data_IF_312402512450
#
_entry.id   IF_312402512450
#
_cell.length_a   1.000
_cell.length_b   1.000
_cell.length_c   1.000
_cell.angle_alpha   90.00
_cell.angle_beta   90.00
_cell.angle_gamma   90.00
#
_symmetry.space_group_name_H-M   'P 1'
#
loop_
_entity.id
_entity.type
_entity.pdbx_description
1 polymer ?
#
# COMPACT_ATOMS: atom_id res chain seq x y z
N UNK A 1 1.25 -26.87 3.65
CA UNK A 1 -0.02 -26.66 3.09
C UNK A 1 -0.81 -27.37 3.44
N UNK A 2 -2.06 -27.49 4.66
CA UNK A 2 -2.83 -28.65 5.01
C UNK A 2 -3.66 -29.48 3.83
N UNK A 3 -3.86 -30.23 3.81
CA UNK A 3 -3.97 -31.51 2.37
C UNK A 3 -5.87 -31.58 2.74
N UNK A 4 -6.81 -30.64 3.43
CA UNK A 4 -7.86 -30.85 3.79
C UNK A 4 -8.42 -29.19 3.49
N UNK A 5 -8.72 -28.97 2.12
CA UNK A 5 -9.71 -27.85 1.58
C UNK A 5 -10.44 -28.44 0.63
N UNK A 6 -12.01 -27.66 0.64
CA UNK A 6 -13.08 -27.81 0.30
C UNK A 6 -12.95 -26.83 -0.97
N UNK A 7 -12.75 -27.07 -2.11
CA UNK A 7 -12.61 -26.57 -3.43
C UNK A 7 -14.10 -26.30 -3.80
N UNK A 8 -14.72 -24.70 -3.46
CA UNK A 8 -16.03 -24.68 -3.48
C UNK A 8 -16.13 -24.15 -5.22
N UNK A 9 -17.17 -24.82 -5.73
CA UNK A 9 -17.31 -24.70 -7.49
C UNK A 9 -17.67 -23.50 -7.90
N UNK A 10 -17.93 -22.76 -6.88
CA UNK A 10 -18.31 -21.27 -8.13
C UNK A 10 -17.40 -20.31 -7.16
N UNK A 11 -16.71 -19.45 -7.95
CA UNK A 11 -16.03 -18.20 -7.63
C UNK A 11 -17.31 -16.92 -7.08
N UNK A 12 -17.76 -16.38 -6.18
CA UNK A 12 -18.38 -15.81 -5.33
C UNK A 12 -17.78 -14.10 -5.64
N UNK A 13 -18.58 -13.65 -6.37
CA UNK A 13 -18.75 -11.95 -6.57
C UNK A 13 -19.77 -11.34 -6.66
N UNK A 14 -19.19 -9.70 -5.77
CA UNK A 14 -20.09 -9.01 -5.33
C UNK A 14 -20.39 -8.38 -6.31
N UNK A 15 -21.72 -7.67 -6.66
CA UNK A 15 -22.67 -7.30 -7.55
C UNK A 15 -23.16 -5.49 -7.69
N UNK A 16 -22.71 -5.48 -6.13
CA UNK A 16 -23.78 -4.19 -5.80
C UNK A 16 -22.64 -3.31 -5.63
N UNK A 17 -21.18 -3.06 -5.80
CA UNK A 17 -20.28 -2.53 -5.80
C UNK A 17 -20.57 -1.13 -6.77
N UNK A 18 -20.57 0.28 -6.00
CA UNK A 18 -21.04 0.97 -6.90
C UNK A 18 -19.57 2.55 -6.62
N UNK A 19 -19.66 2.92 -7.87
CA UNK A 19 -18.67 4.23 -8.02
C UNK A 19 -18.68 5.37 -6.54
N UNK A 20 -19.76 5.65 -6.39
CA UNK A 20 -19.96 6.30 -5.11
C UNK A 20 -19.31 5.97 -4.15
N UNK A 21 -19.36 4.93 -3.36
CA UNK A 21 -19.51 3.67 -2.50
C UNK A 21 -17.86 3.78 -2.51
N UNK A 22 -17.27 3.73 -3.65
CA UNK A 22 -16.02 3.29 -3.42
C UNK A 22 -15.45 5.06 -3.09
N UNK A 23 -15.66 5.64 -4.28
CA UNK A 23 -15.15 7.25 -4.04
C UNK A 23 -15.67 8.13 -1.98
N UNK A 24 -16.28 7.71 -1.75
CA UNK A 24 -16.40 7.91 0.16
C UNK A 24 -15.67 7.73 1.00
N UNK A 25 -14.80 6.48 0.46
CA UNK A 25 -14.32 5.69 1.23
C UNK A 25 -12.93 6.23 1.25
N UNK A 26 -12.52 6.50 -0.15
CA UNK A 26 -10.81 6.06 -1.07
C UNK A 26 -9.88 7.04 -0.23
N UNK A 27 -10.52 8.16 0.69
CA UNK A 27 -9.47 9.02 1.19
C UNK A 27 -9.22 8.95 2.61
N UNK A 28 -10.15 8.04 3.46
CA UNK A 28 -9.60 7.57 4.66
C UNK A 28 -8.63 6.23 4.38
N UNK A 29 -8.99 5.38 3.56
CA UNK A 29 -8.92 4.43 3.60
C UNK A 29 -7.55 3.45 2.45
N UNK A 30 -7.78 4.60 2.16
CA UNK A 30 -6.73 4.23 0.78
C UNK A 30 -5.01 3.95 1.28
N UNK A 31 -4.35 3.57 1.62
CA UNK A 31 -2.91 3.17 1.92
C UNK A 31 -2.21 4.23 1.06
N UNK A 32 -1.93 4.89 -0.03
CA UNK A 32 -1.46 5.54 -1.25
C UNK A 32 -1.46 6.72 -0.17
N UNK A 33 -3.15 7.28 -0.17
CA UNK A 33 -2.96 8.63 0.11
C UNK A 33 -2.57 8.81 1.94
N UNK A 34 -3.06 7.68 2.55
CA UNK A 34 -2.29 7.63 3.72
C UNK A 34 -0.88 8.28 4.30
N UNK A 35 -0.35 7.31 3.07
CA UNK A 35 1.15 7.51 2.94
C UNK A 35 1.64 9.19 2.61
N UNK A 36 0.48 9.53 1.74
CA UNK A 36 0.97 11.04 1.42
C UNK A 36 0.48 12.10 2.62
N UNK A 37 -0.22 11.56 2.63
CA UNK A 37 -0.68 12.47 4.36
C UNK A 37 0.13 12.75 5.08
N UNK A 38 0.78 11.50 5.58
CA UNK A 38 1.81 11.05 6.61
C UNK A 38 3.10 12.09 5.69
N UNK A 39 3.45 11.99 4.87
CA UNK A 39 4.71 12.86 4.25
C UNK A 39 4.19 14.53 4.14
N UNK A 40 3.26 14.78 4.18
CA UNK A 40 2.48 15.96 4.69
C UNK A 40 2.74 16.40 6.17
N UNK A 41 2.39 15.72 7.10
CA UNK A 41 2.72 15.83 8.55
C UNK A 41 4.12 16.03 8.85
N UNK A 42 4.92 14.78 8.39
CA UNK A 42 6.35 15.00 7.79
C UNK A 42 7.20 16.33 8.04
N UNK A 43 6.65 16.87 6.69
CA UNK A 43 7.18 17.80 6.46
C UNK A 43 6.82 19.74 7.25
N UNK A 44 5.30 19.31 7.80
CA UNK A 44 5.33 19.99 8.74
C UNK A 44 5.87 20.22 10.11
N UNK A 45 6.38 18.81 10.38
CA UNK A 45 6.86 18.61 11.84
C UNK A 45 8.48 19.42 11.60
N UNK A 46 8.96 18.75 10.37
CA UNK A 46 10.32 19.39 9.59
C UNK A 46 10.35 20.69 9.88
N UNK A 47 9.44 21.73 9.35
CA UNK A 47 9.03 23.12 9.71
C UNK A 47 9.25 23.01 11.20
N UNK A 48 8.57 22.39 11.68
CA UNK A 48 8.32 23.10 13.13
C UNK A 48 10.13 22.87 13.78
N UNK A 49 10.62 21.53 13.66
CA UNK A 49 11.93 21.26 13.65
C UNK A 49 13.33 22.14 13.63
N UNK A 50 12.88 22.95 12.34
CA UNK A 50 13.87 24.28 11.60
C UNK A 50 13.55 25.81 12.08
N UNK A 51 12.64 25.85 12.79
CA UNK A 51 12.04 26.68 13.38
C UNK A 51 12.91 26.95 14.69
N UNK A 52 12.94 25.66 15.53
CA UNK A 52 13.28 25.39 17.18
C UNK A 52 14.58 25.52 16.73
N UNK A 53 15.39 25.98 15.76
CA UNK A 53 16.81 26.14 15.80
C UNK A 53 17.10 27.91 15.72
N UNK A 54 15.90 28.54 16.00
CA UNK A 54 16.03 30.08 16.53
C UNK A 54 15.97 30.09 17.54
N UNK A 55 16.20 29.05 18.61
CA UNK A 55 15.43 29.31 20.16
C UNK A 55 17.18 28.51 20.61
N UNK A 56 17.47 29.06 21.75
CA UNK A 56 18.62 28.67 22.50
C UNK A 56 18.20 26.79 22.55
N UNK A 57 20.08 26.52 22.74
CA UNK A 57 19.87 25.29 22.84
C UNK A 57 20.71 24.79 24.33
N UNK A 58 19.84 24.21 25.28
CA UNK A 58 20.29 23.98 26.24
C UNK A 58 20.53 22.41 27.11
N UNK A 59 21.84 22.14 27.14
CA UNK A 59 22.74 21.02 27.14
C UNK A 59 23.09 20.90 28.72
N UNK A 60 22.24 19.68 29.39
CA UNK A 60 23.02 18.84 30.65
C UNK A 60 24.23 17.84 30.23
N UNK A 61 24.95 18.08 30.89
CA UNK A 61 26.32 17.36 30.32
C UNK A 61 26.68 16.90 31.51
N UNK A 62 26.77 15.44 32.05
CA UNK A 62 27.18 14.76 33.11
C UNK A 62 28.12 13.65 32.58
N UNK A 63 29.47 13.26 33.93
CA UNK A 63 30.37 12.71 33.67
C UNK A 63 30.96 11.79 34.93
N UNK A 64 31.06 10.81 35.21
CA UNK A 64 31.66 10.18 36.00
C UNK A 64 33.12 9.88 35.12
N UNK A 65 34.22 10.36 35.88
CA UNK A 65 35.85 9.96 35.34
C UNK A 65 36.15 8.72 36.75
N UNK A 66 36.72 7.69 36.27
CA UNK A 66 37.61 7.21 37.14
C UNK A 66 39.10 6.63 36.58
N UNK A 67 40.11 7.18 36.84
CA UNK A 67 41.61 7.18 36.21
C UNK A 67 42.58 6.49 37.18
N UNK A 68 43.04 5.11 36.56
CA UNK A 68 44.01 4.31 37.61
C UNK A 68 45.36 4.55 37.06
N UNK A 69 46.29 5.04 37.43
CA UNK A 69 47.45 5.09 37.08
C UNK A 69 48.81 4.16 37.87
N UNK A 70 49.25 3.32 37.02
CA UNK A 70 50.41 2.31 37.83
C UNK A 70 51.64 3.07 37.01
N UNK A 71 52.67 3.02 38.03
CA UNK A 71 53.70 3.44 37.62
C UNK A 71 54.44 2.03 37.52
N UNK A 72 55.29 1.33 37.02
CA UNK A 72 56.42 0.21 37.33
C UNK A 72 57.49 1.21 37.90
N UNK A 73 58.18 2.41 38.11
CA UNK A 73 59.12 2.74 38.45
C UNK A 73 58.89 4.17 38.98
N UNK A 74 59.38 4.90 40.63
CA UNK A 74 59.22 5.69 40.79
C UNK A 74 60.66 6.33 40.16
N UNK A 75 60.71 7.46 39.25
CA UNK A 75 61.70 8.38 39.45
C UNK A 75 61.63 9.61 40.30
N UNK A 76 61.02 9.69 40.89
CA UNK A 76 60.82 10.28 42.36
C UNK A 76 60.12 10.16 43.36
N UNK A 77 60.87 9.76 44.90
CA UNK A 77 60.13 9.74 45.51
C UNK A 77 58.94 10.00 46.47
N UNK A 78 58.53 11.20 45.81
CA UNK A 78 57.22 11.95 45.69
C UNK A 78 56.20 11.51 44.89
N UNK A 79 56.40 10.96 44.07
CA UNK A 79 55.61 10.44 43.07
C UNK A 79 54.91 9.12 43.81
N UNK A 80 53.60 9.11 44.10
CA UNK A 80 52.86 7.92 44.37
C UNK A 80 52.67 6.77 43.32
N UNK A 81 53.47 5.57 43.55
CA UNK A 81 53.56 4.34 42.34
C UNK A 81 51.98 4.24 41.68
N UNK A 82 50.82 4.25 43.16
CA UNK A 82 49.78 3.88 42.35
C UNK A 82 48.57 5.02 42.26
N UNK A 83 48.17 5.85 41.72
CA UNK A 83 47.35 7.30 41.63
C UNK A 83 46.08 6.80 40.96
N UNK A 84 44.87 7.08 42.10
CA UNK A 84 43.26 6.57 41.44
C UNK A 84 43.07 7.88 41.78
N UNK A 85 42.19 8.38 40.70
CA UNK A 85 41.36 9.34 41.08
C UNK A 85 40.14 9.41 40.36
N UNK A 86 38.94 9.23 40.90
CA UNK A 86 37.68 9.42 40.88
C UNK A 86 36.90 10.47 41.13
N UNK A 87 35.98 10.95 39.90
CA UNK A 87 35.42 12.34 39.93
C UNK A 87 34.06 12.22 39.14
N UNK A 88 33.17 13.09 39.93
CA UNK A 88 31.52 13.14 39.14
C UNK A 88 32.09 14.76 38.56
N UNK A 89 31.25 15.10 37.08
CA UNK A 89 31.69 16.12 36.64
C UNK A 89 30.22 16.07 36.12
N UNK A 90 29.47 17.66 36.39
CA UNK A 90 27.91 18.02 35.55
C UNK A 90 28.56 19.44 35.37
N UNK A 91 27.42 19.96 34.14
CA UNK A 91 27.29 21.09 33.89
C UNK A 91 26.16 21.20 33.24
N UNK A 92 25.82 22.75 32.89
CA UNK A 92 24.65 22.98 31.89
C UNK A 92 25.43 24.01 31.36
N UNK A 93 25.00 23.65 29.47
CA UNK A 93 25.73 24.88 28.85
C UNK A 93 24.30 25.16 27.76
N UNK A 94 24.11 26.72 27.98
CA UNK A 94 23.22 27.08 26.63
C UNK A 94 23.97 28.23 25.52
N UNK A 95 23.85 27.43 24.34
CA UNK A 95 24.24 27.74 23.29
C UNK A 95 22.96 28.88 22.43
N UNK A 96 23.04 30.09 22.23
CA UNK A 96 22.64 30.99 21.34
C UNK A 96 22.81 31.42 19.92
N UNK A 97 22.17 30.59 18.79
CA UNK A 97 23.16 31.54 17.67
C UNK A 97 22.77 32.72 17.07
N UNK A 98 23.09 33.48 17.08
CA UNK A 98 23.21 35.15 17.20
C UNK A 98 23.49 35.73 15.63
N UNK A 99 24.09 34.72 15.49
CA UNK A 99 24.75 35.69 13.89
C UNK A 99 23.96 34.43 12.72
N UNK A 100 23.37 33.45 13.02
CA UNK A 100 22.96 32.44 12.13
C UNK A 100 21.86 32.92 11.57
N UNK A 101 20.99 34.03 11.94
CA UNK A 101 19.58 34.27 11.76
C UNK A 101 19.37 34.48 9.94
N UNK A 102 20.12 34.73 9.32
CA UNK A 102 20.11 34.87 7.31
C UNK A 102 19.84 32.89 7.69
N UNK A 103 20.54 32.31 7.61
CA UNK A 103 20.69 30.64 6.94
C UNK A 103 19.58 30.18 7.53
N UNK A 104 18.99 30.14 9.50
CA UNK A 104 18.14 29.64 9.75
C UNK A 104 16.60 30.16 9.07
N UNK A 105 16.15 31.32 8.42
CA UNK A 105 15.97 32.30 7.98
C UNK A 105 15.60 31.71 5.98
N UNK A 106 16.48 31.24 5.84
CA UNK A 106 16.48 30.61 4.45
C UNK A 106 15.98 29.08 4.86
N UNK A 107 16.72 28.06 6.02
CA UNK A 107 16.05 26.61 5.70
C UNK A 107 14.76 26.23 6.50
N UNK A 108 14.25 27.54 6.83
CA UNK A 108 12.98 27.92 7.10
C UNK A 108 11.65 28.06 6.10
N UNK A 109 12.34 28.79 4.95
CA UNK A 109 11.34 29.10 3.76
C UNK A 109 11.77 28.09 2.96
N UNK A 110 12.62 27.17 2.95
CA UNK A 110 13.22 26.03 2.25
C UNK A 110 12.38 24.81 2.93
N UNK A 111 11.96 25.03 3.94
CA UNK A 111 11.08 23.87 5.02
C UNK A 111 9.34 24.23 4.18
N UNK A 112 8.63 25.33 4.43
CA UNK A 112 7.86 26.00 3.70
C UNK A 112 7.29 25.84 2.54
N UNK A 113 8.54 25.87 1.30
CA UNK A 113 8.64 25.54 0.03
C UNK A 113 8.05 23.62 0.05
N UNK A 114 8.88 23.37 1.02
CA UNK A 114 8.51 21.32 0.75
C UNK A 114 7.23 20.96 0.98
N UNK A 115 6.44 22.09 2.36
CA UNK A 115 5.00 21.61 2.36
C UNK A 115 4.37 21.95 1.02
N UNK A 116 4.61 22.95 0.41
CA UNK A 116 3.62 23.25 -0.50
C UNK A 116 4.26 22.28 -1.49
N UNK A 117 5.32 21.82 -1.85
CA UNK A 117 6.32 20.48 -2.74
C UNK A 117 4.58 19.44 -2.80
N UNK A 118 5.09 18.89 -1.02
CA UNK A 118 4.01 17.88 -0.42
C UNK A 118 2.54 17.73 -0.84
N UNK A 119 2.09 19.21 -0.44
CA UNK A 119 0.59 19.21 -1.13
C UNK A 119 0.38 18.84 -2.33
N UNK A 120 0.83 19.44 -3.41
CA UNK A 120 1.26 19.42 -4.64
C UNK A 120 1.42 17.85 -4.97
N UNK A 121 2.10 16.88 -4.34
CA UNK A 121 2.11 15.55 -4.78
C UNK A 121 1.26 14.89 -4.08
N UNK A 122 0.67 15.18 -2.93
CA UNK A 122 -0.67 14.86 -2.29
C UNK A 122 -1.81 14.80 -3.18
N UNK A 123 -2.45 16.27 -3.84
CA UNK A 123 -3.24 16.33 -4.78
C UNK A 123 -2.68 15.83 -6.12
N UNK A 124 -1.86 15.47 -7.07
CA UNK A 124 -1.17 14.75 -7.68
C UNK A 124 -1.56 13.15 -7.42
N UNK A 125 -1.27 12.36 -6.75
CA UNK A 125 -1.62 11.45 -5.78
C UNK A 125 -3.24 10.73 -6.23
N UNK A 126 -3.54 11.66 -5.28
CA UNK A 126 -5.53 11.73 -5.09
C UNK A 126 -5.69 11.71 -6.29
N UNK A 127 -5.37 12.52 -7.52
CA UNK A 127 -5.86 12.49 -8.89
C UNK A 127 -5.96 11.63 -9.83
N UNK A 128 -4.54 11.01 -9.19
CA UNK A 128 -4.16 9.35 -10.41
C UNK A 128 -4.43 8.45 -9.76
N UNK A 129 -4.76 8.54 -8.39
CA UNK A 129 -5.75 7.48 -7.73
C UNK A 129 -7.30 7.11 -8.10
N UNK A 130 -8.13 8.74 -8.15
CA UNK A 130 -8.98 8.80 -8.95
C UNK A 130 -9.44 8.20 -10.26
N UNK A 131 -8.60 8.64 -11.22
CA UNK A 131 -8.29 8.38 -12.14
C UNK A 131 -7.91 6.58 -12.31
N UNK A 132 -7.52 6.07 -11.69
CA UNK A 132 -7.63 4.96 -11.44
C UNK A 132 -8.19 3.51 -11.04
N UNK A 133 -9.16 4.33 -10.23
CA UNK A 133 -10.83 4.18 -9.63
C UNK A 133 -11.83 3.76 -10.64
N UNK A 134 -11.68 4.61 -11.34
CA UNK A 134 -13.09 5.52 -12.74
C UNK A 134 -12.52 4.10 -13.70
N UNK A 135 -11.53 3.99 -13.99
CA UNK A 135 -10.53 3.09 -15.27
C UNK A 135 -11.10 0.80 -14.71
N UNK A 136 -10.59 0.84 -12.95
CA UNK A 136 -11.13 -0.35 -12.59
C UNK A 136 -11.93 -0.23 -12.47
N UNK A 137 -13.46 0.88 -12.42
CA UNK A 137 -14.56 0.53 -12.32
C UNK A 137 -15.56 -0.23 -13.03
N UNK A 138 -14.72 0.78 -14.50
CA UNK A 138 -15.09 0.80 -15.95
C UNK A 138 -14.81 -0.46 -16.63
N UNK A 139 -13.66 -1.21 -15.86
CA UNK A 139 -13.32 -2.25 -16.43
C UNK A 139 -14.04 -3.43 -15.59
N UNK A 140 -14.33 -3.67 -14.50
CA UNK A 140 -15.28 -4.16 -13.54
C UNK A 140 -16.60 -4.32 -14.28
N UNK A 141 -17.48 -3.34 -14.61
CA UNK A 141 -19.14 -3.27 -15.21
C UNK A 141 -18.59 -3.90 -16.60
N UNK A 142 -17.44 -3.66 -17.36
CA UNK A 142 -17.49 -4.78 -18.66
C UNK A 142 -17.12 -5.83 -17.79
N UNK A 143 -16.66 -6.19 -17.41
CA UNK A 143 -16.27 -7.72 -16.92
C UNK A 143 -18.00 -8.60 -16.22
N UNK A 144 -18.47 -7.66 -15.81
CA UNK A 144 -19.78 -8.07 -15.13
C UNK A 144 -20.82 -8.22 -16.38
N UNK A 145 -20.76 -7.46 -17.28
CA UNK A 145 -21.57 -7.50 -18.61
C UNK A 145 -21.63 -8.71 -19.48
N UNK A 146 -19.95 -8.66 -19.67
CA UNK A 146 -19.35 -10.24 -19.99
C UNK A 146 -19.65 -11.51 -19.78
N UNK A 147 -20.00 -11.65 -18.68
CA UNK A 147 -20.14 -12.53 -17.49
C UNK A 147 -21.77 -13.13 -17.71
N UNK A 148 -22.28 -11.93 -17.55
CA UNK A 148 -23.46 -12.24 -17.90
C UNK A 148 -24.11 -12.56 -19.24
N UNK A 149 -23.45 -12.67 -20.22
CA UNK A 149 -23.83 -12.76 -21.71
C UNK A 149 -23.15 -14.22 -21.72
N UNK A 150 -21.75 -14.69 -21.02
CA UNK A 150 -21.08 -16.01 -21.29
C UNK A 150 -22.13 -17.17 -20.56
N UNK A 151 -23.19 -16.32 -19.67
CA UNK A 151 -24.04 -17.01 -18.63
C UNK A 151 -25.44 -17.52 -19.23
N UNK A 152 -25.26 -16.74 -20.09
CA UNK A 152 -26.66 -16.38 -21.45
C UNK A 152 -25.92 -17.62 -22.57
N UNK A 153 -25.10 -17.36 -22.93
CA UNK A 153 -24.27 -18.16 -23.82
C UNK A 153 -24.40 -19.99 -23.56
N UNK A 154 -23.86 -20.00 -22.27
CA UNK A 154 -23.90 -21.51 -21.67
C UNK A 154 -25.19 -22.12 -21.87
N UNK A 155 -26.32 -21.57 -21.68
CA UNK A 155 -28.11 -21.88 -21.45
C UNK A 155 -28.22 -22.50 -23.01
N UNK A 156 -27.73 -21.71 -23.79
CA UNK A 156 -28.08 -21.48 -25.66
C UNK A 156 -27.25 -22.92 -26.00
N UNK A 157 -25.85 -23.29 -25.87
CA UNK A 157 -24.78 -23.89 -26.00
C UNK A 157 -25.79 -25.55 -25.16
N UNK A 158 -26.14 -25.50 -23.88
CA UNK A 158 -27.06 -26.48 -23.59
C UNK A 158 -27.75 -27.21 -24.59
N UNK A 159 -28.80 -26.37 -24.53
CA UNK A 159 -29.86 -26.45 -25.30
C UNK A 159 -29.76 -27.19 -26.53
N UNK A 160 -28.67 -26.28 -27.68
CA UNK A 160 -28.12 -27.01 -28.48
C UNK A 160 -27.79 -28.16 -29.25
N UNK A 161 -27.29 -28.67 -27.77
CA UNK A 161 -26.43 -30.48 -27.44
C UNK A 161 -27.74 -31.20 -27.08
N UNK A 162 -28.36 -30.49 -26.32
CA UNK A 162 -29.81 -31.51 -26.09
C UNK A 162 -30.92 -31.48 -27.47
N UNK A 163 -31.04 -30.51 -28.31
CA UNK A 163 -31.49 -30.78 -29.61
C UNK A 163 -30.57 -31.55 -30.30
N UNK A 164 -29.85 -31.39 -30.74
CA UNK A 164 -28.82 -32.23 -31.39
C UNK A 164 -28.79 -33.60 -31.33
N UNK A 165 -28.80 -33.88 -29.74
CA UNK A 165 -28.68 -35.25 -28.90
C UNK A 165 -30.27 -36.26 -29.45
N UNK A 166 -31.46 -34.79 -29.78
CA UNK A 166 -32.56 -35.62 -29.90
C UNK A 166 -32.41 -36.01 -31.56
N UNK A 167 -32.13 -34.81 -32.20
CA UNK A 167 -32.37 -35.09 -33.48
C UNK A 167 -31.21 -36.33 -34.34
N UNK A 168 -30.39 -36.49 -33.25
CA UNK A 168 -29.57 -37.69 -33.70
C UNK A 168 -30.19 -39.08 -33.77
N UNK A 169 -31.00 -39.20 -32.11
CA UNK A 169 -31.63 -40.36 -31.77
C UNK A 169 -33.33 -40.70 -33.27
N UNK A 170 -33.30 -39.62 -33.50
CA UNK A 170 -34.24 -39.39 -34.74
C UNK A 170 -34.08 -39.59 -36.05
N UNK A 171 -32.19 -40.18 -36.17
CA UNK A 171 -31.98 -40.48 -37.01
C UNK A 171 -31.60 -39.17 -38.30
N UNK A 172 -31.92 -37.89 -37.86
CA UNK A 172 -32.11 -36.51 -38.46
C UNK A 172 -30.84 -35.49 -38.62
N UNK A 173 -29.91 -36.13 -37.82
CA UNK A 173 -28.56 -35.64 -37.84
C UNK A 173 -27.47 -36.66 -38.07
N UNK A 174 -26.35 -36.28 -38.08
CA UNK A 174 -24.84 -36.93 -37.86
C UNK A 174 -24.59 -36.80 -37.05
N UNK A 175 -23.47 -38.08 -36.63
CA UNK A 175 -22.80 -37.98 -35.16
C UNK A 175 -22.07 -36.46 -34.63
N UNK A 176 -21.21 -36.51 -36.36
CA UNK A 176 -20.16 -35.36 -36.31
C UNK A 176 -21.12 -34.03 -36.55
N UNK A 177 -22.43 -33.96 -36.18
CA UNK A 177 -23.09 -33.01 -36.05
C UNK A 177 -23.32 -32.86 -34.28
N UNK A 178 -23.52 -33.86 -33.50
CA UNK A 178 -24.00 -34.07 -32.50
C UNK A 178 -22.47 -33.50 -31.92
N UNK A 179 -21.34 -34.08 -32.31
CA UNK A 179 -19.89 -34.01 -31.60
C UNK A 179 -19.08 -32.29 -31.45
N UNK A 180 -20.01 -31.53 -32.71
CA UNK A 180 -19.75 -30.61 -32.87
C UNK A 180 -20.38 -29.51 -32.22
N UNK A 181 -21.64 -29.88 -31.21
CA UNK A 181 -22.71 -29.28 -30.27
C UNK A 181 -21.55 -29.31 -28.93
N UNK A 182 -21.40 -30.55 -28.61
CA UNK A 182 -21.05 -30.97 -27.48
C UNK A 182 -19.52 -29.96 -27.49
N UNK A 183 -18.52 -30.24 -28.54
CA UNK A 183 -17.30 -28.87 -28.40
C UNK A 183 -17.52 -27.45 -28.19
N UNK A 184 -19.06 -27.37 -28.88
CA UNK A 184 -19.24 -26.05 -28.45
C UNK A 184 -19.61 -25.49 -27.19
N UNK A 185 -20.31 -26.56 -26.68
CA UNK A 185 -20.41 -26.65 -24.82
C UNK A 185 -19.21 -26.36 -24.29
N UNK A 186 -18.33 -27.32 -24.54
CA UNK A 186 -17.42 -27.48 -24.00
C UNK A 186 -16.33 -26.18 -23.78
N UNK A 187 -16.16 -25.45 -25.34
CA UNK A 187 -15.75 -23.95 -25.39
C UNK A 187 -16.67 -22.99 -24.87
N UNK A 188 -17.76 -23.16 -24.50
CA UNK A 188 -18.75 -22.66 -23.57
C UNK A 188 -18.87 -22.33 -21.79
N UNK A 189 -18.09 -23.11 -21.55
CA UNK A 189 -17.92 -23.65 -20.15
C UNK A 189 -16.43 -23.06 -19.98
N UNK A 190 -15.19 -23.17 -20.45
CA UNK A 190 -13.85 -22.59 -20.67
C UNK A 190 -14.53 -21.17 -20.54
N UNK A 191 -14.98 -20.56 -21.77
CA UNK A 191 -15.65 -18.82 -21.50
C UNK A 191 -15.96 -18.80 -20.23
N UNK A 192 -17.07 -19.33 -19.78
CA UNK A 192 -17.64 -19.29 -18.30
C UNK A 192 -16.93 -18.88 -17.27
N UNK A 193 -16.15 -19.76 -17.37
CA UNK A 193 -14.65 -19.78 -16.37
C UNK A 193 -13.45 -18.93 -16.25
N UNK A 194 -13.23 -17.77 -17.86
CA UNK A 194 -12.57 -17.19 -17.99
C UNK A 194 -13.40 -16.11 -17.66
N UNK A 195 -14.40 -15.83 -17.48
CA UNK A 195 -15.56 -14.41 -17.56
C UNK A 195 -15.99 -14.29 -15.91
N UNK A 196 -15.90 -15.59 -14.98
CA UNK A 196 -15.96 -15.40 -14.22
C UNK A 196 -14.65 -14.89 -13.49
N UNK A 197 -13.58 -15.80 -13.57
CA UNK A 197 -12.60 -14.90 -13.09
C UNK A 197 -11.92 -13.22 -13.31
N UNK A 198 -12.33 -13.28 -14.93
CA UNK A 198 -11.68 -11.82 -15.06
C UNK A 198 -12.72 -10.96 -14.11
N UNK A 199 -14.28 -11.62 -13.89
CA UNK A 199 -14.55 -10.34 -12.97
C UNK A 199 -14.10 -10.36 -11.54
N UNK A 200 -13.49 -11.49 -10.88
CA UNK A 200 -13.24 -11.25 -10.09
C UNK A 200 -12.13 -11.08 -9.58
N UNK A 201 -10.81 -10.62 -10.92
CA UNK A 201 -9.68 -10.11 -10.52
C UNK A 201 -10.21 -8.54 -10.57
N UNK A 202 -11.41 -8.13 -11.63
CA UNK A 202 -11.37 -6.71 -11.55
C UNK A 202 -12.31 -5.98 -10.31
N UNK A 203 -13.10 -6.72 -9.99
CA UNK A 203 -13.78 -7.06 -9.02
C UNK A 203 -12.66 -6.63 -7.17
N UNK A 204 -11.38 -7.72 -6.66
CA UNK A 204 -10.52 -7.66 -6.16
C UNK A 204 -9.78 -6.63 -6.31
N UNK A 205 -9.52 -5.73 -7.37
CA UNK A 205 -8.76 -4.99 -7.85
C UNK A 205 -9.53 -3.34 -7.35
N UNK A 206 -10.15 -3.55 -7.31
CA UNK A 206 -11.93 -2.22 -6.89
C UNK A 206 -11.18 -2.69 -5.41
N UNK A 207 -11.17 -3.48 -4.62
CA UNK A 207 -11.26 -3.52 -2.75
C UNK A 207 -9.75 -3.29 -2.96
N UNK A 208 -8.96 -3.45 -3.81
CA UNK A 208 -7.57 -3.14 -3.55
C UNK A 208 -7.48 -1.72 -3.42
N UNK A 209 -7.92 -1.05 -4.02
CA UNK A 209 -7.91 0.21 -4.35
C UNK A 209 -8.64 1.17 -3.25
N UNK A 210 -9.40 0.85 -3.54
CA UNK A 210 -10.63 0.78 -2.02
C UNK A 210 -9.53 0.83 -0.59
N UNK A 211 -8.57 -0.27 -0.22
CA UNK A 211 -7.92 -0.99 0.53
C UNK A 211 -8.66 -1.40 2.02
N UNK A 212 -9.48 -1.98 1.37
CA UNK A 212 -10.59 -3.79 2.20
C UNK A 212 -9.77 -4.87 2.14
N UNK A 213 -9.16 -4.90 1.33
CA UNK A 213 -8.36 -6.35 1.20
C UNK A 213 -7.11 -6.73 2.27
N UNK A 214 -6.80 -6.04 3.00
CA UNK A 214 -6.18 -6.19 4.51
C UNK A 214 -6.74 -5.51 5.84
N UNK A 215 -7.23 -5.95 6.42
CA UNK A 215 -8.05 -5.70 7.77
C UNK A 215 -6.85 -6.16 9.02
#
# INVERSE_FOLDING_TARGET
LPIDYEVSDTIPIDFEITLDAIRNNLEENSPALRISRKNLEIADLSLKEVRADQYPVVQFNSAYNFSLTNNDVALNPFLPLTNQNRGFNYGFSAAIPILNYRNTHRLIKQAELNIGYQNILYNSERSALDLRVVNAYNLYELQKEALALEESNILLAKENVSISMETYRLGSTTFIQLREAEKSLEDAYDRLIAARYNAKVAETELLRLRGDLVK
#
